data_IF_677180790317
#
_entry.id   IF_677180790317
#
_cell.length_a   1.000
_cell.length_b   1.000
_cell.length_c   1.000
_cell.angle_alpha   90.00
_cell.angle_beta   90.00
_cell.angle_gamma   90.00
#
_symmetry.space_group_name_H-M   'P 1'
#
loop_
_entity.id
_entity.type
_entity.pdbx_description
1 polymer ?
#
# COMPACT_ATOMS: atom_id res chain seq x y z
N UNK A 1 0.79 0.57 -8.41
CA UNK A 1 0.76 -0.30 -7.16
C UNK A 1 -0.24 -1.11 -7.20
N UNK A 2 -0.23 -2.20 -6.69
CA UNK A 2 -1.37 -3.22 -6.69
C UNK A 2 -1.54 -4.08 -5.35
N UNK A 3 -2.77 -4.52 -5.42
CA UNK A 3 -2.79 -5.73 -4.19
C UNK A 3 -1.93 -7.31 -4.75
N UNK A 4 -1.00 -7.50 -3.53
CA UNK A 4 -0.31 -8.55 -4.30
C UNK A 4 1.38 -8.28 -4.90
N UNK A 5 1.29 -6.75 -4.50
CA UNK A 5 2.52 -6.71 -5.08
C UNK A 5 3.55 -6.69 -4.40
N UNK A 6 4.74 -7.34 -4.19
CA UNK A 6 6.20 -7.58 -3.22
C UNK A 6 6.82 -6.12 -2.76
N UNK A 7 6.79 -5.79 -2.12
CA UNK A 7 7.58 -4.40 -1.57
C UNK A 7 8.91 -4.34 -0.75
N UNK A 8 9.74 -3.79 -0.46
CA UNK A 8 10.79 -3.55 0.27
C UNK A 8 10.78 -2.31 1.22
N UNK A 9 10.60 -2.21 2.35
CA UNK A 9 10.75 -1.35 2.96
C UNK A 9 12.06 -0.55 3.11
N UNK A 10 12.00 0.49 2.46
CA UNK A 10 13.51 1.67 2.22
C UNK A 10 14.00 2.29 3.26
N UNK A 11 13.23 2.45 4.58
CA UNK A 11 13.02 3.51 6.01
C UNK A 11 12.68 2.74 7.12
N UNK A 12 13.62 2.78 7.85
CA UNK A 12 12.87 2.27 9.16
C UNK A 12 12.26 2.98 9.82
N UNK A 13 11.18 1.90 10.20
CA UNK A 13 10.25 2.04 10.98
C UNK A 13 9.99 2.27 12.32
N UNK A 14 10.34 3.41 13.19
CA UNK A 14 11.12 3.85 14.74
C UNK A 14 10.35 2.94 15.24
N UNK A 15 9.17 2.50 15.13
CA UNK A 15 7.91 2.14 16.11
C UNK A 15 8.13 0.39 16.17
N UNK A 16 8.86 0.01 15.29
CA UNK A 16 8.73 -1.66 15.38
C UNK A 16 10.10 -2.30 14.80
N UNK A 17 10.93 -2.70 15.56
CA UNK A 17 12.33 -3.07 15.64
C UNK A 17 12.62 -3.97 14.73
N UNK A 18 11.63 -5.01 14.53
CA UNK A 18 11.67 -6.01 13.30
C UNK A 18 11.40 -5.22 12.04
N UNK A 19 11.02 -4.70 12.22
CA UNK A 19 10.78 -3.81 10.90
C UNK A 19 11.85 -2.39 10.02
N UNK A 20 12.85 -2.94 9.62
CA UNK A 20 13.86 -2.51 9.19
C UNK A 20 13.94 -2.28 7.73
N UNK A 21 15.09 -1.31 7.25
CA UNK A 21 15.69 -1.15 6.26
C UNK A 21 15.62 -2.91 5.30
N UNK A 22 14.99 -3.42 4.18
CA UNK A 22 15.47 -4.43 3.70
C UNK A 22 14.30 -5.34 4.02
N UNK A 23 13.40 -5.52 4.89
CA UNK A 23 12.33 -6.02 5.15
C UNK A 23 11.80 -6.02 3.82
N UNK A 24 11.31 -7.41 3.54
CA UNK A 24 10.08 -7.55 2.62
C UNK A 24 9.25 -7.68 2.87
N UNK A 25 7.67 -7.25 2.55
CA UNK A 25 6.38 -7.49 2.55
C UNK A 25 5.52 -7.55 1.14
N UNK A 26 3.82 -7.75 1.77
CA UNK A 26 3.10 -8.15 0.19
C UNK A 26 2.72 -6.94 0.71
N UNK A 27 1.86 -5.93 -0.29
CA UNK A 27 0.53 -5.29 -0.43
C UNK A 27 -0.31 -6.26 0.03
N UNK A 28 -1.37 -6.08 0.43
CA UNK A 28 -2.56 -6.82 1.47
C UNK A 28 -3.62 -6.17 0.78
N UNK A 29 -3.85 -4.67 1.00
CA UNK A 29 -4.84 -4.09 0.52
C UNK A 29 -4.43 -2.87 0.26
N UNK A 30 -5.09 -1.66 -0.42
CA UNK A 30 -4.64 -0.60 -0.61
C UNK A 30 -5.79 0.64 -0.21
N UNK A 31 -5.91 1.29 1.26
CA UNK A 31 -6.93 2.38 1.56
C UNK A 31 -6.97 3.42 0.47
N UNK A 32 -7.88 3.56 0.03
CA UNK A 32 -7.87 5.31 -0.87
C UNK A 32 -8.40 6.23 0.15
N UNK A 33 -8.08 7.60 -0.22
CA UNK A 33 -8.67 8.78 -0.22
C UNK A 33 -10.25 8.66 0.46
N UNK A 34 -10.83 9.11 0.94
CA UNK A 34 -12.35 9.47 1.10
C UNK A 34 -12.84 10.45 0.28
N UNK A 35 -11.72 11.01 -0.29
CA UNK A 35 -12.16 12.17 -1.47
C UNK A 35 -12.05 11.44 -2.89
N UNK A 36 -11.64 10.31 -2.97
CA UNK A 36 -11.09 9.83 -3.85
C UNK A 36 -12.93 9.34 -4.75
N UNK A 37 -12.30 9.88 -6.56
CA UNK A 37 -13.99 9.18 -6.75
C UNK A 37 -14.38 7.91 -6.81
N UNK A 38 -15.48 7.67 -6.93
CA UNK A 38 -15.66 6.07 -6.74
C UNK A 38 -15.38 5.53 -8.12
N UNK A 39 -14.84 4.53 -7.61
CA UNK A 39 -14.17 3.55 -8.87
C UNK A 39 -14.87 1.88 -9.30
N UNK A 40 -15.23 1.60 -10.16
CA UNK A 40 -15.92 0.02 -9.89
C UNK A 40 -15.10 -0.66 -9.50
N UNK A 41 -15.66 -1.97 -9.08
CA UNK A 41 -14.90 -2.96 -8.17
C UNK A 41 -14.59 -3.59 -9.65
N UNK A 42 -14.89 -3.42 -10.71
CA UNK A 42 -14.36 -4.56 -11.66
C UNK A 42 -13.67 -3.94 -12.71
N UNK A 43 -13.02 -3.36 -12.31
CA UNK A 43 -11.91 -2.18 -13.18
C UNK A 43 -10.47 -3.05 -12.58
N UNK A 44 -10.09 -3.30 -13.37
CA UNK A 44 -8.45 -3.77 -13.51
C UNK A 44 -7.20 -2.87 -13.29
N UNK A 45 -7.79 -1.34 -13.54
CA UNK A 45 -6.51 -0.79 -13.24
C UNK A 45 -7.50 0.64 -13.37
N UNK A 46 -7.06 1.90 -12.08
CA UNK A 46 -7.58 3.12 -11.87
C UNK A 46 -7.00 3.76 -12.03
N UNK A 47 -6.55 5.10 -12.34
CA UNK A 47 -6.01 6.14 -12.06
C UNK A 47 -6.49 6.55 -11.02
N UNK A 48 -5.63 6.95 -9.88
CA UNK A 48 -5.97 7.65 -8.54
C UNK A 48 -5.38 9.29 -8.96
N UNK A 49 -6.94 10.13 -8.78
CA UNK A 49 -6.26 12.03 -8.49
C UNK A 49 -5.30 11.82 -7.33
N UNK A 50 -5.28 11.15 -6.22
CA UNK A 50 -4.64 11.70 -4.83
C UNK A 50 -3.79 10.21 -4.67
N UNK A 51 -3.20 10.47 -3.75
CA UNK A 51 -2.21 9.19 -3.05
C UNK A 51 -3.11 8.43 -2.29
N UNK A 52 -3.06 6.87 -2.30
CA UNK A 52 -3.31 6.03 -1.42
C UNK A 52 -2.81 6.33 -0.03
N UNK A 53 -4.45 6.56 0.97
CA UNK A 53 -3.99 7.39 2.74
C UNK A 53 -3.47 6.27 3.39
N UNK A 54 -3.35 4.86 2.70
CA UNK A 54 -2.42 3.92 3.67
C UNK A 54 -2.31 2.55 2.96
N UNK A 55 -1.02 1.71 2.80
CA UNK A 55 -1.37 0.43 2.10
C UNK A 55 -1.50 -0.23 3.51
N UNK A 56 -1.74 -1.38 3.93
CA UNK A 56 -1.49 -2.73 4.52
C UNK A 56 -0.56 -3.68 3.95
N UNK A 57 0.40 -3.90 4.36
CA UNK A 57 1.33 -4.91 4.12
C UNK A 57 1.57 -6.08 5.29
N UNK A 58 1.72 -7.11 4.62
CA UNK A 58 2.16 -8.58 5.57
C UNK A 58 3.56 -8.60 5.15
N UNK A 59 4.12 -8.62 6.19
CA UNK A 59 5.78 -9.54 6.07
C UNK A 59 5.79 -11.16 6.45
#
# INVERSE_FOLDING_TARGET
>A
IAVGMKVMVTTNIETDPDIMNGTHGTIVDIVLCPDEPAHNSSDTEVELENLPLYMLIKL
#
